data_IF_061682123733
#
_entry.id   IF_061682123733
#
_cell.length_a   1.000
_cell.length_b   1.000
_cell.length_c   1.000
_cell.angle_alpha   90.00
_cell.angle_beta   90.00
_cell.angle_gamma   90.00
#
_symmetry.space_group_name_H-M   'P 1'
#
loop_
_entity.id
_entity.type
_entity.pdbx_description
1 polymer ?
#
# COMPACT_ATOMS: atom_id res chain seq x y z
N UNK A 1 10.44 76.99 35.94
CA UNK A 1 9.88 75.46 35.53
C UNK A 1 8.61 74.70 35.93
N UNK A 2 7.63 75.33 35.42
CA UNK A 2 6.65 74.88 34.60
C UNK A 2 5.98 73.84 35.19
N UNK A 3 4.67 73.78 35.67
CA UNK A 3 3.66 73.66 35.62
C UNK A 3 2.67 71.93 34.88
N UNK A 4 3.57 71.23 35.49
CA UNK A 4 3.12 69.34 35.09
C UNK A 4 2.54 68.67 36.32
N UNK A 5 2.34 69.38 37.38
CA UNK A 5 2.02 68.65 38.94
C UNK A 5 0.58 68.58 38.97
N UNK A 6 -0.32 69.51 38.24
CA UNK A 6 -1.86 69.27 38.35
C UNK A 6 -2.70 68.54 37.60
N UNK A 7 -2.56 68.16 36.50
CA UNK A 7 -3.16 67.30 35.74
C UNK A 7 -2.78 66.14 36.32
N UNK A 8 -1.60 65.63 36.79
CA UNK A 8 -0.84 64.24 37.10
C UNK A 8 -1.86 63.88 38.75
N UNK A 9 -1.75 65.04 39.14
CA UNK A 9 -2.17 64.54 40.70
C UNK A 9 -3.35 64.67 40.59
N UNK A 10 -4.48 64.87 39.99
CA UNK A 10 -6.08 65.20 39.59
C UNK A 10 -6.28 63.60 38.81
N UNK A 11 -5.52 63.05 37.67
CA UNK A 11 -5.61 61.68 37.65
C UNK A 11 -5.51 60.61 38.65
N UNK A 12 -4.29 60.47 39.26
CA UNK A 12 -4.24 59.80 40.16
C UNK A 12 -5.38 60.33 41.81
N UNK A 13 -5.83 61.18 42.25
CA UNK A 13 -6.54 61.33 42.92
C UNK A 13 -8.37 61.17 42.60
N UNK A 14 -8.23 61.40 41.28
CA UNK A 14 -9.66 60.96 40.17
C UNK A 14 -9.60 58.85 40.02
N UNK A 15 -8.12 58.53 40.11
CA UNK A 15 -7.95 57.15 40.18
C UNK A 15 -8.38 56.31 41.35
N UNK A 16 -7.98 56.84 42.51
CA UNK A 16 -8.34 56.54 43.97
C UNK A 16 -9.63 56.92 44.26
N UNK A 17 -10.64 57.48 44.02
CA UNK A 17 -11.76 57.48 43.85
C UNK A 17 -12.44 56.59 43.14
N UNK A 18 -12.16 56.44 42.07
CA UNK A 18 -13.10 55.82 40.89
C UNK A 18 -12.25 54.42 41.25
N UNK A 19 -11.55 53.96 42.12
CA UNK A 19 -11.31 52.53 42.80
C UNK A 19 -12.02 52.29 43.53
N UNK A 20 -12.01 53.39 44.97
CA UNK A 20 -12.89 53.33 46.17
C UNK A 20 -14.45 52.90 45.68
N UNK A 21 -14.98 53.83 44.55
CA UNK A 21 -16.26 53.54 43.95
C UNK A 21 -16.89 52.24 43.59
N UNK A 22 -15.46 51.71 43.06
CA UNK A 22 -15.67 50.44 42.56
C UNK A 22 -15.79 49.16 43.44
N UNK A 23 -14.75 49.44 44.30
CA UNK A 23 -14.54 48.80 45.69
C UNK A 23 -15.97 48.89 46.05
N UNK A 24 -16.74 49.96 46.48
CA UNK A 24 -18.05 49.88 46.89
C UNK A 24 -19.16 49.37 46.13
N UNK A 25 -18.53 48.81 44.94
CA UNK A 25 -19.65 48.03 43.76
C UNK A 25 -20.36 48.51 43.42
N UNK A 26 -20.16 49.85 42.58
CA UNK A 26 -20.52 50.79 41.32
C UNK A 26 -20.54 49.96 40.66
N UNK A 27 -21.28 50.26 39.54
CA UNK A 27 -20.82 50.30 37.60
C UNK A 27 -20.24 50.82 37.52
N UNK A 28 -19.35 50.79 36.08
CA UNK A 28 -18.69 52.26 35.27
C UNK A 28 -20.05 53.00 34.83
N UNK A 29 -21.10 52.99 35.04
CA UNK A 29 -22.12 53.49 34.70
C UNK A 29 -22.46 54.73 35.81
N UNK A 30 -22.45 54.07 36.86
CA UNK A 30 -23.09 55.21 38.34
C UNK A 30 -21.26 55.53 38.77
N UNK A 31 -20.56 55.02 38.40
CA UNK A 31 -18.57 55.85 38.31
C UNK A 31 -18.48 57.11 37.85
N UNK A 32 -19.17 56.79 36.42
CA UNK A 32 -19.20 57.96 35.28
C UNK A 32 -20.12 59.08 36.09
N UNK A 33 -21.35 58.48 36.22
CA UNK A 33 -22.23 59.31 36.58
C UNK A 33 -21.75 60.33 37.81
N UNK A 34 -21.34 59.50 39.65
CA UNK A 34 -20.74 60.13 40.06
C UNK A 34 -19.26 61.40 40.09
N UNK A 35 -18.44 60.78 39.16
CA UNK A 35 -17.30 61.34 38.70
C UNK A 35 -17.38 62.26 37.94
N UNK A 36 -18.57 62.48 37.20
CA UNK A 36 -19.27 63.33 35.92
C UNK A 36 -18.32 63.66 34.33
N UNK A 37 -17.19 61.90 34.64
CA UNK A 37 -16.28 61.98 34.05
C UNK A 37 -17.02 61.18 32.41
N UNK A 38 -17.34 61.73 31.71
CA UNK A 38 -18.01 61.74 30.44
C UNK A 38 -17.11 61.14 29.42
N UNK A 39 -15.50 60.85 29.12
CA UNK A 39 -15.04 59.99 28.56
C UNK A 39 -14.58 58.19 29.03
N UNK A 40 -15.36 57.83 28.41
CA UNK A 40 -14.92 56.34 28.62
C UNK A 40 -14.22 55.74 28.74
N UNK A 41 -12.82 56.16 27.88
CA UNK A 41 -11.65 55.74 27.83
C UNK A 41 -10.76 55.92 28.90
N UNK A 42 -10.84 57.41 29.80
CA UNK A 42 -9.93 57.83 30.52
C UNK A 42 -11.37 57.15 31.78
N UNK A 43 -12.05 56.67 31.81
CA UNK A 43 -12.95 55.86 32.65
C UNK A 43 -12.20 54.87 33.03
N UNK A 44 -12.26 53.75 32.04
CA UNK A 44 -11.68 52.72 31.82
C UNK A 44 -9.70 52.38 32.62
N UNK A 45 -9.58 53.63 31.99
CA UNK A 45 -8.23 53.32 32.46
C UNK A 45 -7.90 54.35 33.89
N UNK A 46 -9.03 54.36 34.47
CA UNK A 46 -9.02 54.76 36.08
C UNK A 46 -9.46 53.87 36.90
N UNK A 47 -10.44 52.87 36.46
CA UNK A 47 -10.84 51.73 36.88
C UNK A 47 -9.78 50.39 36.47
N UNK A 48 -8.36 51.02 35.90
CA UNK A 48 -8.06 49.48 35.26
C UNK A 48 -7.44 49.07 36.64
N UNK A 49 -7.20 47.41 36.32
CA UNK A 49 -6.80 46.61 37.65
C UNK A 49 -7.85 45.94 38.99
N UNK A 50 -9.08 46.94 38.72
CA UNK A 50 -10.01 46.78 39.44
C UNK A 50 -11.51 45.53 39.29
N UNK A 51 -11.73 44.43 39.94
CA UNK A 51 -12.57 43.47 38.81
C UNK A 51 -14.23 44.26 38.90
N UNK A 52 -15.03 43.93 37.86
CA UNK A 52 -16.01 44.50 37.77
C UNK A 52 -17.05 44.02 38.87
N UNK A 53 -17.66 44.84 39.69
CA UNK A 53 -19.26 44.04 40.95
C UNK A 53 -19.76 42.87 40.40
N UNK A 54 -19.99 41.50 40.91
CA UNK A 54 -20.58 40.56 40.48
C UNK A 54 -21.61 40.68 40.11
N UNK A 55 -22.64 41.64 40.61
CA UNK A 55 -23.76 41.73 40.00
C UNK A 55 -23.91 42.23 38.59
N UNK A 56 -22.89 42.59 38.01
CA UNK A 56 -22.79 43.34 36.77
C UNK A 56 -22.20 42.53 35.95
N UNK A 57 -21.74 41.37 36.53
CA UNK A 57 -20.87 39.77 35.21
C UNK A 57 -22.68 39.59 34.55
N UNK A 58 -22.76 39.45 33.47
CA UNK A 58 -24.00 38.82 32.59
C UNK A 58 -22.96 37.16 32.54
N UNK A 59 -24.36 36.21 33.23
CA UNK A 59 -24.02 34.95 32.99
C UNK A 59 -23.99 34.91 31.13
N UNK A 60 -22.84 33.98 30.56
CA UNK A 60 -23.22 33.86 28.98
C UNK A 60 -24.56 32.90 29.07
N UNK A 61 -25.29 32.84 27.83
CA UNK A 61 -26.04 32.09 27.55
C UNK A 61 -25.81 30.57 27.68
N UNK A 62 -24.45 30.15 27.46
CA UNK A 62 -24.16 28.49 27.55
C UNK A 62 -22.98 28.28 29.00
N UNK A 63 -22.91 29.36 29.95
CA UNK A 63 -22.35 28.88 31.14
C UNK A 63 -22.62 27.98 31.81
N UNK A 64 -23.91 27.12 31.98
CA UNK A 64 -25.07 26.21 32.21
C UNK A 64 -24.52 25.16 31.46
N UNK A 65 -24.39 25.21 30.42
CA UNK A 65 -24.27 23.87 29.27
C UNK A 65 -22.63 24.15 29.01
N UNK A 66 -21.74 24.80 30.07
CA UNK A 66 -20.17 24.56 29.84
C UNK A 66 -20.07 23.61 31.76
N UNK A 67 -20.67 24.19 32.15
CA UNK A 67 -20.52 23.48 33.73
C UNK A 67 -20.84 21.96 33.70
N UNK A 68 -21.92 21.80 33.31
CA UNK A 68 -22.63 20.51 32.75
C UNK A 68 -21.49 19.59 32.00
N UNK A 69 -20.71 20.09 30.84
CA UNK A 69 -20.06 19.39 29.89
C UNK A 69 -18.53 19.19 31.05
N UNK A 70 -18.44 20.16 31.90
CA UNK A 70 -17.01 19.74 32.82
C UNK A 70 -17.76 18.72 33.47
N UNK A 71 -18.69 19.01 34.31
CA UNK A 71 -19.08 17.74 35.17
C UNK A 71 -19.08 16.15 34.69
N UNK A 72 -19.46 16.38 32.97
CA UNK A 72 -19.89 15.41 32.45
C UNK A 72 -18.11 14.75 31.69
N UNK A 73 -17.25 15.45 31.62
CA UNK A 73 -15.98 15.25 31.35
C UNK A 73 -15.20 14.77 32.26
N UNK A 74 -15.38 15.39 33.99
CA UNK A 74 -14.96 14.32 35.04
C UNK A 74 -15.42 13.18 35.38
N UNK A 75 -16.89 13.43 35.05
CA UNK A 75 -17.29 11.49 34.66
C UNK A 75 -16.60 10.79 33.95
N UNK A 76 -15.61 11.03 32.84
CA UNK A 76 -14.82 10.34 31.90
C UNK A 76 -15.73 10.18 30.91
N UNK A 77 -16.58 10.96 30.34
CA UNK A 77 -17.28 10.87 28.96
C UNK A 77 -16.11 11.72 28.11
N UNK A 78 -16.56 11.60 26.74
CA UNK A 78 -15.39 12.12 25.43
C UNK A 78 -16.44 12.40 24.80
N UNK A 79 -15.64 13.61 24.35
CA UNK A 79 -16.30 14.46 23.79
C UNK A 79 -17.93 14.50 22.83
N UNK A 80 -17.49 13.40 21.57
CA UNK A 80 -18.49 12.67 20.99
C UNK A 80 -19.97 12.34 22.23
N UNK A 81 -19.64 11.49 23.40
CA UNK A 81 -20.60 11.25 24.29
C UNK A 81 -21.22 12.77 24.97
N UNK A 82 -20.29 13.88 25.07
CA UNK A 82 -20.92 14.70 25.73
C UNK A 82 -21.69 15.76 24.87
N UNK A 83 -21.21 15.55 23.30
CA UNK A 83 -22.27 16.18 22.10
C UNK A 83 -23.51 15.55 22.08
N UNK A 84 -23.68 14.31 22.65
CA UNK A 84 -24.80 13.54 21.72
C UNK A 84 -25.64 14.27 23.06
N UNK A 85 -24.94 14.26 24.31
CA UNK A 85 -25.49 14.45 25.78
C UNK A 85 -26.22 16.34 25.84
N UNK A 86 -25.82 16.67 25.53
CA UNK A 86 -25.77 18.11 25.85
C UNK A 86 -26.27 19.17 24.48
N UNK A 87 -26.04 18.27 22.82
CA UNK A 87 -26.27 19.06 21.66
C UNK A 87 -25.64 19.77 21.40
N UNK A 88 -24.46 20.33 21.91
CA UNK A 88 -23.47 21.15 21.54
C UNK A 88 -22.75 20.77 20.32
N UNK A 89 -21.85 21.64 19.70
CA UNK A 89 -21.23 21.61 18.71
C UNK A 89 -19.26 21.15 19.58
N UNK A 90 -18.93 20.04 19.04
CA UNK A 90 -17.85 19.66 19.09
C UNK A 90 -16.58 20.51 19.38
N UNK A 91 -16.73 21.53 18.58
CA UNK A 91 -15.77 22.70 18.69
C UNK A 91 -16.42 23.15 20.67
N UNK A 92 -17.49 23.80 20.57
CA UNK A 92 -17.81 24.62 21.94
C UNK A 92 -17.59 23.67 23.02
N UNK A 93 -17.64 22.23 23.15
CA UNK A 93 -17.23 21.33 24.24
C UNK A 93 -16.07 21.30 24.29
N UNK A 94 -14.78 21.11 23.11
CA UNK A 94 -13.46 21.10 23.47
C UNK A 94 -12.73 22.55 23.81
N UNK A 95 -13.47 23.63 23.76
CA UNK A 95 -13.41 24.86 23.92
C UNK A 95 -13.15 25.11 25.89
N UNK A 96 -14.19 24.15 26.17
CA UNK A 96 -14.72 24.28 27.34
C UNK A 96 -14.39 22.89 28.41
N UNK A 97 -13.57 21.85 27.85
CA UNK A 97 -13.09 20.65 28.81
C UNK A 97 -11.61 20.65 28.41
N UNK A 98 -11.23 20.95 27.15
CA UNK A 98 -9.54 21.09 27.21
C UNK A 98 -8.54 20.85 28.02
N UNK A 99 -8.96 21.08 28.84
CA UNK A 99 -7.94 21.38 30.39
C UNK A 99 -8.22 20.48 31.16
N UNK A 100 -9.47 19.56 31.10
CA UNK A 100 -9.66 18.72 31.96
C UNK A 100 -8.88 17.38 31.56
N UNK A 101 -8.72 16.51 32.44
CA UNK A 101 -7.93 15.15 31.90
C UNK A 101 -9.19 14.26 30.95
N UNK A 102 -8.44 13.23 29.95
CA UNK A 102 -8.95 12.27 28.91
C UNK A 102 -9.40 11.50 29.86
N UNK A 103 -10.74 10.92 29.55
CA UNK A 103 -11.06 9.96 29.74
C UNK A 103 -10.30 8.50 29.30
N UNK A 104 -10.20 7.78 30.45
CA UNK A 104 -9.07 6.62 30.02
C UNK A 104 -10.02 5.57 28.93
N UNK A 105 -8.85 5.53 28.05
CA UNK A 105 -8.73 5.08 26.55
C UNK A 105 -10.03 3.82 27.06
N UNK A 106 -11.10 3.69 25.95
CA UNK A 106 -12.09 2.29 25.90
C UNK A 106 -11.02 0.86 26.27
N UNK A 107 -9.98 1.51 24.98
CA UNK A 107 -9.31 -0.31 25.10
C UNK A 107 -8.07 0.39 25.13
N UNK A 108 -7.70 -0.53 25.72
CA UNK A 108 -5.61 -0.83 25.95
C UNK A 108 -5.08 -1.25 24.45
N UNK A 109 -4.23 -0.71 24.63
CA UNK A 109 -2.90 -0.78 23.43
C UNK A 109 -2.87 -1.94 22.87
N UNK A 110 -3.06 -3.26 23.72
CA UNK A 110 -3.05 -4.81 23.06
C UNK A 110 -3.87 -4.89 22.20
N UNK A 111 -5.34 -4.89 22.98
CA UNK A 111 -6.98 -5.21 22.27
C UNK A 111 -6.90 -3.80 20.81
N UNK A 112 -6.52 -2.51 21.39
CA UNK A 112 -6.46 -2.00 20.03
C UNK A 112 -5.82 -2.86 18.87
N UNK A 113 -4.65 -3.11 18.87
CA UNK A 113 -3.65 -3.98 18.45
C UNK A 113 -4.28 -5.16 17.78
N UNK A 114 -4.81 -6.08 18.84
CA UNK A 114 -5.39 -7.37 18.40
C UNK A 114 -7.01 -7.23 17.43
N UNK A 115 -7.78 -6.33 17.59
CA UNK A 115 -8.86 -5.55 16.97
C UNK A 115 -8.39 -4.95 15.33
N UNK A 116 -7.24 -4.55 15.33
CA UNK A 116 -6.44 -4.08 14.18
C UNK A 116 -5.70 -4.95 13.26
N UNK A 117 -5.08 -6.18 13.80
CA UNK A 117 -5.06 -7.16 13.43
C UNK A 117 -5.75 -7.74 12.83
N UNK A 118 -6.74 -8.53 14.00
CA UNK A 118 -7.97 -9.41 13.59
C UNK A 118 -8.83 -8.55 11.96
N UNK A 119 -9.08 -7.11 12.04
CA UNK A 119 -9.63 -6.60 10.33
C UNK A 119 -8.39 -6.86 9.71
N UNK A 120 -7.70 -6.39 9.75
CA UNK A 120 -6.06 -6.66 8.87
C UNK A 120 -6.48 -8.47 7.91
N UNK A 121 -6.70 -9.43 8.94
CA UNK A 121 -6.58 -10.66 8.86
C UNK A 121 -7.81 -11.51 8.00
N UNK A 122 -8.71 -10.39 8.61
CA UNK A 122 -10.40 -10.63 7.67
C UNK A 122 -9.87 -10.03 6.58
N UNK A 123 -9.50 -8.63 6.29
CA UNK A 123 -9.47 -8.01 4.92
C UNK A 123 -8.56 -9.05 3.68
N UNK A 124 -7.15 -10.04 4.20
CA UNK A 124 -6.07 -10.78 3.52
C UNK A 124 -7.05 -11.60 3.58
N UNK A 125 -7.95 -12.13 4.28
CA UNK A 125 -8.46 -13.51 3.71
C UNK A 125 -9.31 -13.37 2.87
N UNK A 126 -9.98 -12.14 2.61
CA UNK A 126 -10.84 -11.80 1.53
C UNK A 126 -10.49 -11.58 0.36
N UNK A 127 -8.80 -10.71 0.14
CA UNK A 127 -8.00 -10.50 -0.72
C UNK A 127 -7.89 -11.76 -1.38
N UNK A 128 -7.40 -12.73 -0.55
CA UNK A 128 -6.92 -13.30 -1.09
C UNK A 128 -7.83 -14.95 -2.07
N UNK A 129 -9.14 -14.96 -1.24
CA UNK A 129 -9.97 -15.40 -2.07
C UNK A 129 -10.43 -14.98 -3.37
N UNK A 130 -10.45 -13.57 -3.20
CA UNK A 130 -10.39 -12.91 -4.65
C UNK A 130 -9.57 -13.59 -5.77
N UNK A 131 -8.37 -13.17 -5.20
CA UNK A 131 -6.82 -13.79 -6.41
C UNK A 131 -7.01 -15.14 -6.39
N UNK A 132 -7.37 -16.10 -5.91
CA UNK A 132 -7.52 -17.20 -5.56
C UNK A 132 -8.73 -17.66 -6.68
N UNK A 133 -9.75 -16.93 -6.56
CA UNK A 133 -10.62 -17.04 -7.74
C UNK A 133 -10.54 -16.61 -9.30
N UNK A 134 -10.25 -15.33 -9.24
CA UNK A 134 -9.23 -14.84 -10.40
C UNK A 134 -8.49 -15.64 -11.16
N UNK A 135 -7.49 -16.34 -10.51
CA UNK A 135 -6.37 -17.50 -11.22
C UNK A 135 -7.82 -18.84 -11.55
N UNK A 136 -8.46 -19.17 -10.60
CA UNK A 136 -8.86 -20.46 -10.89
C UNK A 136 -9.71 -20.06 -12.39
N UNK A 137 -10.37 -18.66 -12.43
CA UNK A 137 -11.75 -18.34 -13.85
C UNK A 137 -10.48 -18.66 -15.12
N UNK A 138 -9.45 -18.07 -14.80
CA UNK A 138 -8.20 -17.46 -15.71
C UNK A 138 -8.01 -19.28 -15.82
N UNK A 139 -7.65 -19.74 -15.26
CA UNK A 139 -7.17 -21.24 -15.47
C UNK A 139 -8.25 -22.14 -16.33
N UNK A 140 -9.69 -22.12 -15.90
CA UNK A 140 -10.59 -22.67 -16.57
C UNK A 140 -10.83 -22.05 -17.98
N UNK A 141 -10.70 -20.60 -18.47
CA UNK A 141 -10.87 -20.07 -19.51
C UNK A 141 -9.60 -20.88 -20.63
N UNK A 142 -8.61 -21.33 -19.93
CA UNK A 142 -7.85 -21.62 -21.09
C UNK A 142 -8.11 -23.00 -21.48
N UNK A 143 -8.73 -24.20 -20.70
CA UNK A 143 -9.27 -25.25 -20.66
C UNK A 143 -8.52 -26.23 -21.97
N UNK A 144 -9.19 -27.14 -22.76
CA UNK A 144 -7.80 -28.23 -23.03
C UNK A 144 -7.77 -27.26 -24.54
N UNK A 145 -5.91 -27.71 -24.63
CA UNK A 145 -5.62 -27.17 -25.81
C UNK A 145 -5.89 -28.28 -26.60
N UNK A 146 -5.77 -27.64 -28.18
CA UNK A 146 -5.77 -28.28 -29.01
C UNK A 146 -3.86 -28.62 -29.67
N UNK A 147 -3.75 -29.46 -30.48
CA UNK A 147 -2.44 -29.38 -30.96
C UNK A 147 -2.09 -28.22 -31.86
N UNK A 148 -2.99 -27.52 -32.51
CA UNK A 148 -2.82 -26.01 -33.08
C UNK A 148 -2.20 -24.92 -32.10
N UNK A 149 -2.65 -25.11 -30.47
CA UNK A 149 -2.83 -24.37 -29.61
C UNK A 149 -1.06 -24.17 -29.43
N UNK A 150 -1.16 -25.68 -28.72
CA UNK A 150 0.29 -26.19 -28.45
C UNK A 150 0.88 -25.79 -29.16
N UNK A 151 1.17 -26.21 -30.26
CA UNK A 151 2.28 -25.95 -31.47
C UNK A 151 2.47 -24.29 -31.38
N UNK A 152 1.39 -23.31 -31.41
CA UNK A 152 1.57 -22.15 -31.09
C UNK A 152 2.65 -21.28 -30.09
N UNK A 153 1.94 -22.36 -29.11
CA UNK A 153 2.54 -21.73 -27.55
C UNK A 153 4.03 -22.08 -27.46
N UNK A 154 3.72 -23.62 -28.03
CA UNK A 154 5.36 -23.78 -27.76
C UNK A 154 6.39 -22.98 -28.60
N UNK A 155 6.27 -22.58 -29.80
CA UNK A 155 7.13 -22.16 -30.60
C UNK A 155 7.32 -20.41 -30.06
N UNK A 156 6.13 -19.99 -29.56
CA UNK A 156 6.13 -18.36 -28.92
C UNK A 156 7.28 -18.70 -27.36
N UNK A 157 6.91 -19.57 -26.66
CA UNK A 157 7.62 -20.37 -25.43
C UNK A 157 9.09 -20.33 -26.02
N UNK A 158 9.72 -21.30 -27.07
CA UNK A 158 11.15 -21.21 -27.37
C UNK A 158 11.38 -19.84 -27.96
N UNK A 159 10.61 -19.23 -28.72
CA UNK A 159 10.97 -18.12 -29.23
C UNK A 159 11.67 -17.22 -28.17
N UNK A 160 10.95 -16.60 -27.04
CA UNK A 160 10.89 -16.22 -25.79
C UNK A 160 12.56 -16.93 -24.84
N UNK A 161 11.96 -18.05 -24.88
CA UNK A 161 13.44 -18.45 -23.58
C UNK A 161 14.39 -19.42 -24.21
N UNK A 162 14.35 -19.91 -25.39
CA UNK A 162 14.86 -20.56 -26.64
C UNK A 162 16.64 -19.70 -26.84
N UNK A 163 17.60 -20.81 -27.40
CA UNK A 163 18.69 -20.06 -27.90
C UNK A 163 18.41 -20.11 -29.57
N UNK A 164 19.08 -18.60 -29.96
CA UNK A 164 18.74 -18.22 -31.29
C UNK A 164 20.14 -18.14 -31.88
N UNK A 165 19.89 -18.63 -32.93
CA UNK A 165 21.12 -18.68 -34.01
C UNK A 165 21.43 -17.16 -34.29
N UNK A 166 22.89 -17.30 -34.63
CA UNK A 166 23.28 -15.24 -34.70
C UNK A 166 23.89 -15.88 -35.60
N UNK A 167 24.12 -14.35 -36.88
CA UNK A 167 24.11 -14.47 -38.07
C UNK A 167 25.92 -14.86 -38.16
N UNK A 168 26.17 -14.16 -37.13
CA UNK A 168 27.60 -14.21 -36.81
C UNK A 168 28.71 -16.22 -36.07
N UNK A 169 27.51 -16.80 -35.93
CA UNK A 169 27.52 -17.98 -35.26
C UNK A 169 26.52 -18.99 -35.44
N UNK A 170 26.25 -19.23 -36.51
CA UNK A 170 25.39 -20.52 -36.95
C UNK A 170 25.67 -21.64 -36.51
N UNK A 171 24.99 -21.86 -35.47
CA UNK A 171 24.62 -23.09 -34.49
C UNK A 171 23.10 -23.91 -35.29
N UNK A 172 22.33 -22.90 -35.47
CA UNK A 172 21.23 -23.55 -35.95
C UNK A 172 20.60 -24.85 -34.97
N UNK A 173 20.58 -25.06 -33.62
CA UNK A 173 20.27 -26.09 -32.59
C UNK A 173 19.17 -25.53 -32.26
N UNK A 174 18.55 -26.38 -31.66
CA UNK A 174 17.43 -25.84 -30.83
C UNK A 174 17.65 -26.97 -28.79
N UNK A 175 17.93 -25.25 -28.61
CA UNK A 175 18.34 -25.36 -27.20
C UNK A 175 17.75 -24.44 -26.13
N UNK A 176 17.03 -25.43 -25.03
CA UNK A 176 16.12 -24.37 -24.09
C UNK A 176 16.70 -24.43 -22.89
N UNK A 177 16.40 -23.59 -22.23
CA UNK A 177 16.96 -23.23 -20.72
C UNK A 177 15.90 -22.74 -19.52
N UNK A 178 15.36 -23.40 -18.53
CA UNK A 178 14.36 -22.65 -18.03
C UNK A 178 14.21 -23.64 -16.53
N UNK A 179 14.30 -22.37 -15.37
CA UNK A 179 14.33 -22.66 -14.20
C UNK A 179 12.62 -23.54 -13.78
N UNK A 180 11.64 -22.79 -14.04
CA UNK A 180 10.25 -23.32 -13.94
C UNK A 180 10.20 -24.59 -14.35
N UNK A 181 9.94 -25.82 -13.66
CA UNK A 181 9.13 -26.97 -13.35
C UNK A 181 7.81 -27.19 -14.91
N UNK A 182 7.06 -25.81 -14.87
CA UNK A 182 5.65 -25.88 -15.33
C UNK A 182 5.89 -25.97 -16.98
N UNK A 183 7.34 -24.84 -17.07
CA UNK A 183 7.54 -24.30 -18.63
C UNK A 183 8.47 -25.45 -18.95
N UNK A 184 9.11 -25.88 -18.56
CA UNK A 184 9.42 -27.53 -18.63
C UNK A 184 9.03 -28.36 -19.12
N UNK A 185 7.52 -28.77 -18.45
CA UNK A 185 6.94 -29.78 -18.58
C UNK A 185 6.10 -29.09 -20.09
N UNK A 186 5.58 -28.26 -19.93
CA UNK A 186 4.82 -27.87 -21.47
C UNK A 186 5.59 -27.71 -22.73
N UNK A 187 7.06 -27.53 -22.83
CA UNK A 187 7.81 -27.68 -23.42
C UNK A 187 8.33 -28.84 -23.95
N UNK A 188 8.44 -30.27 -22.99
CA UNK A 188 8.31 -31.47 -23.29
C UNK A 188 7.26 -32.00 -23.45
N UNK A 189 5.91 -31.77 -23.72
CA UNK A 189 4.43 -32.23 -24.32
C UNK A 189 5.28 -31.03 -25.75
N UNK A 190 5.31 -30.26 -25.99
CA UNK A 190 5.31 -29.73 -27.28
C UNK A 190 6.65 -30.71 -28.42
N UNK A 191 7.47 -30.48 -27.56
CA UNK A 191 8.39 -31.74 -28.43
C UNK A 191 7.85 -33.08 -28.39
N UNK A 192 6.84 -33.71 -27.65
CA UNK A 192 6.42 -34.93 -27.99
C UNK A 192 5.13 -34.20 -29.03
N UNK A 193 4.54 -33.13 -29.56
CA UNK A 193 3.66 -33.40 -30.38
C UNK A 193 4.18 -33.09 -31.78
N UNK A 194 5.91 -32.49 -31.59
CA UNK A 194 6.42 -32.24 -32.81
C UNK A 194 7.05 -33.76 -33.29
N UNK A 195 6.68 -35.13 -32.48
CA UNK A 195 7.52 -36.20 -32.62
C UNK A 195 8.93 -36.59 -32.40
N UNK A 196 9.86 -35.73 -31.26
CA UNK A 196 10.34 -35.89 -30.62
C UNK A 196 11.18 -36.58 -30.04
N UNK A 197 11.46 -37.68 -30.09
CA UNK A 197 11.95 -39.28 -29.03
C UNK A 197 13.28 -38.41 -27.74
N UNK A 198 12.60 -38.74 -26.74
CA UNK A 198 13.51 -38.80 -25.45
C UNK A 198 14.50 -38.96 -25.79
N UNK A 199 15.43 -40.11 -26.84
CA UNK A 199 16.61 -40.82 -26.71
C UNK A 199 17.41 -39.03 -27.74
N UNK A 200 16.64 -38.43 -28.49
CA UNK A 200 16.94 -37.04 -29.31
C UNK A 200 17.78 -36.01 -28.18
N UNK A 201 16.81 -36.35 -26.78
CA UNK A 201 17.29 -35.19 -25.94
C UNK A 201 18.94 -35.17 -25.39
N UNK A 202 19.46 -34.20 -25.09
CA UNK A 202 20.89 -34.36 -24.11
C UNK A 202 20.08 -33.04 -23.07
N UNK A 203 19.84 -33.47 -21.67
CA UNK A 203 19.33 -32.98 -20.61
C UNK A 203 20.44 -33.02 -19.86
N UNK A 204 20.46 -31.69 -18.90
CA UNK A 204 21.37 -31.34 -18.27
C UNK A 204 21.51 -29.86 -16.92
N UNK A 205 21.71 -30.31 -16.03
CA UNK A 205 21.41 -29.49 -14.94
C UNK A 205 22.45 -28.14 -14.74
N UNK A 206 21.73 -27.04 -15.12
CA UNK A 206 22.76 -25.76 -14.48
C UNK A 206 22.31 -25.19 -13.15
N UNK A 207 23.51 -25.12 -11.90
CA UNK A 207 22.84 -24.69 -10.76
C UNK A 207 24.14 -24.03 -10.29
N UNK A 208 24.06 -23.50 -9.15
CA UNK A 208 25.19 -23.36 -8.43
C UNK A 208 25.69 -24.13 -7.26
N UNK A 209 26.87 -24.08 -7.28
CA UNK A 209 27.93 -24.74 -6.95
C UNK A 209 27.69 -25.08 -5.10
N UNK A 210 26.98 -23.74 -4.70
CA UNK A 210 26.65 -23.93 -3.23
C UNK A 210 25.30 -25.03 -2.64
N UNK A 211 24.68 -25.67 -3.84
CA UNK A 211 23.49 -26.40 -3.93
C UNK A 211 23.45 -27.70 -3.54
N UNK A 212 22.36 -28.50 -3.40
CA UNK A 212 22.19 -29.54 -3.75
C UNK A 212 22.12 -30.37 -5.11
N UNK A 213 23.34 -30.75 -5.70
CA UNK A 213 23.07 -30.99 -7.36
C UNK A 213 22.61 -32.25 -7.74
N UNK A 214 22.53 -33.51 -6.80
CA UNK A 214 21.88 -34.67 -6.89
C UNK A 214 20.68 -34.32 -6.70
N UNK A 215 20.01 -33.68 -5.38
CA UNK A 215 18.53 -33.83 -5.15
C UNK A 215 17.84 -33.05 -6.75
N UNK A 216 18.63 -31.69 -7.16
CA UNK A 216 18.14 -30.96 -8.24
C UNK A 216 18.19 -31.94 -9.60
N UNK A 217 19.08 -33.14 -9.99
CA UNK A 217 19.04 -33.63 -10.92
C UNK A 217 18.51 -35.22 -10.48
N UNK A 218 17.59 -35.07 -9.95
CA UNK A 218 16.57 -36.73 -9.52
C UNK A 218 15.37 -35.73 -9.91
N UNK A 219 14.96 -34.16 -9.04
CA UNK A 219 13.81 -33.84 -9.85
C UNK A 219 13.87 -33.89 -10.85
N UNK A 220 14.77 -32.87 -11.85
CA UNK A 220 14.52 -32.89 -12.98
C UNK A 220 14.37 -33.77 -14.11
N UNK A 221 15.22 -35.10 -13.48
CA UNK A 221 14.93 -36.84 -14.13
C UNK A 221 13.74 -36.89 -13.95
N UNK A 222 13.03 -37.31 -13.04
CA UNK A 222 11.58 -37.01 -12.87
C UNK A 222 10.59 -36.69 -13.40
N UNK A 223 10.98 -35.49 -13.28
CA UNK A 223 9.90 -34.15 -14.17
C UNK A 223 9.89 -34.55 -15.47
N UNK A 224 11.13 -34.51 -16.37
CA UNK A 224 11.74 -35.58 -17.82
C UNK A 224 11.15 -36.26 -18.05
N UNK A 225 11.29 -37.28 -17.01
CA UNK A 225 10.43 -38.59 -17.41
C UNK A 225 12.08 -39.61 -17.61
N UNK A 226 12.96 -39.21 -17.40
CA UNK A 226 14.31 -39.89 -17.60
C UNK A 226 14.76 -40.71 -16.48
N UNK A 227 15.79 -41.22 -16.52
CA UNK A 227 16.75 -41.98 -15.25
C UNK A 227 17.73 -40.79 -14.77
N UNK A 228 18.23 -40.99 -13.31
CA UNK A 228 19.39 -39.75 -13.37
C UNK A 228 20.59 -39.92 -13.95
N UNK A 229 20.71 -41.32 -14.29
CA UNK A 229 22.07 -41.76 -15.02
C UNK A 229 21.68 -41.23 -16.22
N UNK A 230 20.85 -40.82 -16.87
CA UNK A 230 20.87 -40.29 -18.64
C UNK A 230 21.36 -38.67 -18.40
N UNK A 231 20.96 -38.36 -17.41
CA UNK A 231 21.51 -36.75 -17.45
C UNK A 231 22.86 -36.49 -17.40
N UNK A 232 23.42 -35.14 -18.45
CA UNK A 232 24.58 -35.04 -18.52
C UNK A 232 25.36 -34.22 -17.13
N UNK A 233 26.36 -34.66 -16.76
CA UNK A 233 27.01 -33.66 -15.88
C UNK A 233 26.40 -32.10 -15.90
N UNK A 234 27.02 -31.88 -14.84
CA UNK A 234 25.58 -30.64 -14.58
C UNK A 234 26.83 -29.36 -14.65
N UNK A 235 26.00 -28.21 -14.65
CA UNK A 235 26.80 -26.73 -14.95
C UNK A 235 27.02 -26.31 -13.75
N UNK A 236 27.96 -26.24 -12.85
CA UNK A 236 28.51 -25.58 -11.69
C UNK A 236 28.64 -24.01 -12.12
N UNK A 237 27.76 -23.23 -11.54
CA UNK A 237 27.74 -21.96 -11.66
C UNK A 237 28.59 -21.73 -10.26
N UNK A 238 29.95 -21.07 -10.27
CA UNK A 238 30.86 -20.21 -9.30
C UNK A 238 30.52 -19.20 -8.44
N UNK A 239 30.01 -18.48 -9.33
CA UNK A 239 29.65 -16.97 -8.68
C UNK A 239 28.03 -16.96 -7.87
N UNK A 240 28.36 -16.47 -6.64
CA UNK A 240 26.94 -16.39 -5.84
C UNK A 240 26.92 -15.30 -6.15
N UNK A 241 25.48 -15.02 -6.65
CA UNK A 241 25.30 -13.80 -6.37
C UNK A 241 24.32 -13.93 -5.13
N UNK A 242 24.87 -12.59 -4.58
CA UNK A 242 24.13 -11.73 -3.15
C UNK A 242 22.43 -12.00 -3.71
N UNK A 243 21.59 -12.61 -3.43
CA UNK A 243 20.31 -12.38 -3.71
C UNK A 243 19.35 -12.13 -2.59
N UNK A 244 18.87 -11.00 -2.00
CA UNK A 244 18.04 -10.97 -1.37
C UNK A 244 17.06 -11.87 -1.33
N UNK A 245 16.67 -12.68 -2.09
CA UNK A 245 15.54 -13.38 -2.16
C UNK A 245 15.31 -14.52 -0.92
N UNK A 246 14.30 -14.34 -0.24
CA UNK A 246 13.66 -14.57 1.16
C UNK A 246 13.12 -16.17 0.89
N UNK A 247 13.37 -17.50 -0.14
CA UNK A 247 13.26 -18.43 -0.23
C UNK A 247 14.13 -19.41 -1.03
N UNK A 248 15.28 -19.15 -0.87
CA UNK A 248 16.30 -19.63 -1.84
C UNK A 248 17.24 -20.83 -1.68
N UNK A 249 16.84 -21.47 -0.18
CA UNK A 249 18.01 -22.69 0.11
C UNK A 249 17.25 -24.03 -0.20
N UNK A 250 16.33 -24.57 0.10
CA UNK A 250 15.38 -25.78 0.06
C UNK A 250 15.09 -26.43 -1.29
N UNK A 251 14.31 -24.94 -1.80
CA UNK A 251 13.64 -25.02 -2.66
C UNK A 251 14.47 -24.79 -4.16
N UNK A 252 15.61 -24.66 -4.31
CA UNK A 252 16.48 -24.21 -5.33
C UNK A 252 16.77 -25.52 -6.32
N UNK A 253 16.41 -25.55 -7.37
CA UNK A 253 16.69 -26.65 -8.18
C UNK A 253 17.68 -26.34 -9.34
N UNK A 254 17.82 -25.35 -9.86
CA UNK A 254 18.86 -24.68 -10.68
C UNK A 254 18.08 -25.01 -11.93
N UNK A 255 18.08 -24.33 -13.29
CA UNK A 255 17.64 -24.78 -14.36
C UNK A 255 18.08 -26.21 -14.96
N UNK A 256 17.37 -26.43 -15.69
CA UNK A 256 16.80 -27.44 -17.03
C UNK A 256 17.47 -27.02 -18.13
N UNK A 257 18.63 -27.53 -18.61
CA UNK A 257 18.84 -27.00 -20.09
C UNK A 257 18.61 -28.82 -20.96
N UNK A 258 17.98 -28.25 -22.07
CA UNK A 258 17.44 -29.01 -22.72
C UNK A 258 17.84 -29.02 -24.12
N UNK A 259 18.50 -29.71 -24.65
CA UNK A 259 19.19 -29.54 -26.06
C UNK A 259 19.23 -30.87 -26.73
N UNK A 260 18.06 -30.95 -28.11
CA UNK A 260 17.75 -31.43 -29.85
C UNK A 260 18.80 -31.69 -29.87
N UNK A 261 19.34 -33.03 -30.29
CA UNK A 261 20.23 -33.53 -31.40
C UNK A 261 19.84 -33.63 -32.77
N UNK A 262 20.69 -33.45 -33.79
CA UNK A 262 19.73 -33.30 -35.52
C UNK A 262 19.30 -32.29 -35.23
N UNK A 263 19.04 -30.89 -34.81
CA UNK A 263 18.15 -30.33 -34.60
C UNK A 263 18.14 -28.96 -35.76
N UNK A 264 18.90 -28.98 -36.51
CA UNK A 264 19.06 -28.08 -37.87
C UNK A 264 17.86 -27.77 -38.50
N UNK A 265 17.15 -29.08 -39.04
CA UNK A 265 15.55 -28.79 -39.78
C UNK A 265 14.84 -28.11 -39.11
N UNK A 266 14.65 -28.90 -37.39
CA UNK A 266 13.37 -28.54 -36.90
C UNK A 266 13.67 -27.13 -36.26
N UNK A 267 15.08 -26.10 -35.90
CA UNK A 267 15.15 -24.93 -35.03
C UNK A 267 14.60 -24.40 -36.65
N UNK A 268 14.92 -24.09 -38.00
CA UNK A 268 14.48 -23.79 -39.04
C UNK A 268 13.19 -23.67 -39.22
N UNK A 269 12.37 -24.96 -39.17
CA UNK A 269 11.02 -25.18 -38.99
C UNK A 269 10.52 -24.46 -37.83
N UNK A 270 10.76 -23.88 -36.73
CA UNK A 270 10.20 -23.40 -35.92
C UNK A 270 10.72 -21.49 -35.66
N UNK A 271 11.67 -21.23 -36.18
CA UNK A 271 12.26 -19.68 -36.97
C UNK A 271 10.89 -19.42 -37.92
N UNK A 272 10.90 -20.51 -38.64
CA UNK A 272 9.95 -19.61 -39.71
C UNK A 272 8.25 -19.85 -39.42
N UNK A 273 8.03 -20.68 -38.30
CA UNK A 273 6.74 -20.89 -37.55
C UNK A 273 6.81 -19.56 -37.22
N UNK A 274 7.47 -19.12 -36.27
CA UNK A 274 7.54 -18.01 -35.43
C UNK A 274 7.09 -16.72 -36.45
N UNK A 275 7.54 -16.56 -37.64
CA UNK A 275 7.53 -15.39 -38.30
C UNK A 275 5.71 -15.85 -38.78
N UNK A 276 5.66 -16.59 -39.15
CA UNK A 276 4.43 -17.26 -39.70
C UNK A 276 3.12 -16.98 -38.58
N UNK A 277 3.52 -17.21 -37.00
CA UNK A 277 2.68 -16.15 -36.11
C UNK A 277 2.10 -14.68 -35.93
N UNK A 278 3.68 -14.02 -36.36
CA UNK A 278 3.66 -12.60 -36.32
C UNK A 278 3.35 -11.97 -37.66
N UNK A 279 2.96 -12.87 -38.93
CA UNK A 279 2.02 -12.28 -39.88
C UNK A 279 0.86 -12.64 -39.60
N UNK A 280 0.40 -13.71 -39.08
CA UNK A 280 -0.57 -14.21 -38.91
C UNK A 280 -1.87 -13.13 -38.02
N UNK A 281 -0.65 -12.76 -36.64
CA UNK A 281 -1.53 -11.65 -36.03
C UNK A 281 -1.71 -10.51 -36.64
N UNK A 282 -1.34 -10.29 -37.77
CA UNK A 282 -1.09 -8.80 -38.01
C UNK A 282 -2.33 -8.69 -39.31
N UNK A 283 -2.71 -9.80 -40.06
CA UNK A 283 -3.92 -10.32 -40.24
C UNK A 283 -5.67 -10.32 -40.01
N UNK A 284 -5.12 -10.67 -38.49
CA UNK A 284 -6.33 -10.73 -37.73
C UNK A 284 -6.73 -9.29 -37.38
N UNK A 285 -6.10 -8.66 -37.37
CA UNK A 285 -5.98 -7.17 -36.98
C UNK A 285 -6.65 -6.24 -38.15
N UNK A 286 -6.64 -6.90 -39.15
CA UNK A 286 -7.09 -5.43 -40.71
C UNK A 286 -8.50 -6.43 -40.48
N UNK A 287 -9.46 -5.88 -40.32
CA UNK A 287 -10.98 -6.18 -40.81
C UNK A 287 -10.85 -6.17 -42.62
N UNK A 288 -11.30 -7.80 -43.19
CA UNK A 288 -11.29 -7.90 -44.56
C UNK A 288 -12.72 -6.58 -45.06
N UNK A 289 -11.64 -5.74 -45.74
CA UNK A 289 -12.62 -4.97 -46.46
C UNK A 289 -12.63 -5.66 -47.96
N UNK A 290 -13.63 -7.03 -47.91
CA UNK A 290 -13.93 -7.26 -49.16
C UNK A 290 -14.69 -6.41 -50.05
N UNK A 291 -14.19 -5.47 -50.94
CA UNK A 291 -14.89 -5.20 -52.33
C UNK A 291 -15.54 -5.74 -52.81
N UNK A 292 -17.24 -6.13 -52.37
CA UNK A 292 -17.83 -6.41 -53.26
C UNK A 292 -17.76 -5.59 -54.89
N UNK A 293 -17.62 -6.20 -56.42
CA UNK A 293 -17.51 -6.05 -57.49
C UNK A 293 -18.97 -6.20 -57.57
N UNK A 294 -19.34 -4.63 -57.93
CA UNK A 294 -20.91 -5.03 -58.98
C UNK A 294 -20.79 -5.07 -60.18
#
# INVERSE_FOLDING_TARGET
MTALHGKYADFEGLRAQAIALRREGLSLRQIRDRLQIHNNDILNRLVKGEPPPEWTKRPNAKDDLREKARELRLKGLTYDQIQLELGCSKSSISLWVRDLPKPEPRYTDEERRARMNAGLAHLRTSQDKERQETKRAAREEVGQLSDRELFIAGVALYWAEGSKDKPYRRCEVLQFINSDPNVIRLYLRWLDLLGISRERLRLRVSIHESADVPAAERFWADLAGVAPSALQKATLKKHNPKTTRKNTAEAYRGCLIIYVTKSADLYRRVEGAWYGIVLGADSATQPNVRFEQK
#
